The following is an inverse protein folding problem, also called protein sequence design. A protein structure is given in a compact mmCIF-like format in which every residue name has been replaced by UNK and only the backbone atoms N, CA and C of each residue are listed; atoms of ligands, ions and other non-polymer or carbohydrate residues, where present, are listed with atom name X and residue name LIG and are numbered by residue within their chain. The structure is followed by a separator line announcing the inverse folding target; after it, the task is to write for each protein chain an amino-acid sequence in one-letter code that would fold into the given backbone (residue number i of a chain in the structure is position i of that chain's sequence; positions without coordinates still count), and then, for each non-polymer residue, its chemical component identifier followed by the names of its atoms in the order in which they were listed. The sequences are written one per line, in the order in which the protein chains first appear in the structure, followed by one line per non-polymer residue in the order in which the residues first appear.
data_IF_210585503770
#
_entry.id   IF_210585503770
#
_cell.length_a   1.000
_cell.length_b   1.000
_cell.length_c   1.000
_cell.angle_alpha   90.00
_cell.angle_beta   90.00
_cell.angle_gamma   90.00
#
_symmetry.space_group_name_H-M   'P 1'
#
loop_
_entity.id
_entity.type
_entity.pdbx_description
1 polymer ?
#
# COMPACT_ATOMS: atom_id res chain seq x y z
N UNK A 1 -0.42 15.81 -1.43
CA UNK A 1 1.00 17.29 -2.64
C UNK A 1 1.25 16.04 -2.66
N UNK A 2 1.74 15.82 -4.44
CA UNK A 2 3.19 15.26 -4.66
C UNK A 2 3.96 15.80 -5.55
N UNK A 3 5.10 15.70 -5.47
CA UNK A 3 6.46 16.28 -5.92
C UNK A 3 7.00 15.24 -6.82
N UNK A 4 7.31 15.78 -7.99
CA UNK A 4 8.01 14.75 -8.99
C UNK A 4 9.67 15.63 -9.51
N UNK A 5 10.49 14.80 -9.18
CA UNK A 5 11.85 15.24 -9.65
C UNK A 5 12.24 14.62 -11.32
N UNK A 6 12.19 15.06 -12.60
CA UNK A 6 12.94 14.46 -13.07
C UNK A 6 14.26 13.90 -13.35
N UNK A 7 14.52 13.31 -12.35
CA UNK A 7 15.62 12.92 -12.05
C UNK A 7 16.11 12.26 -11.05
N UNK A 8 16.97 11.26 -10.96
CA UNK A 8 17.44 10.43 -9.34
C UNK A 8 17.85 10.99 -8.88
N UNK A 9 17.92 11.36 -7.49
CA UNK A 9 18.18 11.83 -6.35
C UNK A 9 18.60 10.62 -5.53
N UNK A 10 19.64 10.33 -5.41
CA UNK A 10 20.20 9.04 -4.50
C UNK A 10 21.53 8.35 -5.57
N UNK A 11 22.47 7.39 -4.91
CA UNK A 11 23.45 6.45 -5.49
C UNK A 11 22.75 5.40 -6.58
N UNK A 12 21.63 5.54 -6.98
CA UNK A 12 20.95 3.95 -7.44
C UNK A 12 20.88 4.77 -9.03
N UNK A 13 21.24 3.97 -9.70
CA UNK A 13 21.30 3.90 -11.12
C UNK A 13 20.31 3.04 -11.87
N UNK A 14 19.08 3.23 -12.62
CA UNK A 14 18.39 2.38 -13.68
C UNK A 14 18.32 2.59 -14.54
N UNK A 15 18.52 0.79 -15.16
CA UNK A 15 18.73 0.77 -16.67
C UNK A 15 17.51 1.02 -17.47
N UNK A 16 17.14 1.84 -17.81
CA UNK A 16 16.33 2.56 -18.76
C UNK A 16 16.44 2.11 -20.37
N UNK A 17 15.91 1.51 -21.06
CA UNK A 17 15.95 0.94 -22.29
C UNK A 17 14.98 2.09 -23.35
N UNK A 18 14.29 3.06 -22.62
CA UNK A 18 13.52 3.72 -22.70
C UNK A 18 13.75 5.68 -22.57
N UNK A 19 13.02 6.60 -23.94
CA UNK A 19 13.17 7.44 -23.71
C UNK A 19 12.50 8.18 -22.70
N UNK A 20 12.10 7.20 -21.60
CA UNK A 20 11.52 7.60 -20.52
C UNK A 20 13.15 8.21 -19.14
N UNK A 21 12.65 9.44 -18.40
CA UNK A 21 13.30 9.24 -17.73
C UNK A 21 13.07 9.37 -16.08
N UNK A 22 13.59 8.53 -14.99
CA UNK A 22 13.31 8.07 -14.07
C UNK A 22 13.16 8.92 -13.23
N UNK A 23 12.45 9.07 -12.38
CA UNK A 23 12.00 10.43 -11.41
C UNK A 23 12.24 9.85 -10.01
N UNK A 24 12.49 10.67 -9.23
CA UNK A 24 12.45 10.85 -7.65
C UNK A 24 10.75 11.33 -7.25
N UNK A 25 9.99 10.47 -6.71
CA UNK A 25 8.53 10.98 -6.10
C UNK A 25 8.91 10.99 -4.24
N UNK A 26 8.03 12.51 -4.56
CA UNK A 26 8.07 12.70 -2.81
C UNK A 26 6.53 13.14 -2.63
N UNK A 27 5.97 12.42 -2.07
CA UNK A 27 4.09 12.64 -1.40
C UNK A 27 3.93 12.85 0.18
N UNK A 28 3.00 13.88 0.19
CA UNK A 28 2.82 14.12 1.55
C UNK A 28 1.53 14.12 1.70
N UNK A 29 0.70 13.38 2.69
CA UNK A 29 -0.82 13.53 2.30
C UNK A 29 -1.19 13.96 3.92
N UNK A 30 -2.20 14.57 3.96
CA UNK A 30 -2.92 14.73 5.35
C UNK A 30 -4.49 14.37 5.27
N UNK A 31 -5.28 13.85 5.90
CA UNK A 31 -6.72 13.88 5.79
C UNK A 31 -7.33 13.36 6.76
N UNK A 32 -8.01 14.10 7.26
CA UNK A 32 -9.24 14.41 8.54
C UNK A 32 -10.74 13.78 8.04
N UNK A 33 -10.89 12.66 8.48
CA UNK A 33 -12.29 12.10 8.06
C UNK A 33 -13.04 12.32 9.60
N UNK A 34 -14.12 12.95 9.65
CA UNK A 34 -15.25 13.03 10.57
C UNK A 34 -16.43 12.57 10.14
N UNK A 35 -16.79 12.01 11.07
CA UNK A 35 -18.14 11.01 11.13
C UNK A 35 -18.73 11.79 12.14
N UNK A 36 -19.75 12.68 11.55
CA UNK A 36 -20.20 13.41 12.90
C UNK A 36 -21.25 12.64 13.99
N UNK A 37 -20.52 13.10 15.08
CA UNK A 37 -21.90 11.83 16.49
C UNK A 37 -21.08 10.84 16.95
N UNK A 38 -19.56 10.95 16.14
CA UNK A 38 -19.20 9.34 16.63
C UNK A 38 -17.91 9.57 17.02
N UNK A 39 -17.07 9.71 15.89
CA UNK A 39 -15.19 9.97 16.04
C UNK A 39 -14.64 10.88 14.86
N UNK A 40 -13.31 11.21 14.99
CA UNK A 40 -12.74 11.95 14.14
C UNK A 40 -11.19 11.05 14.42
N UNK A 41 -11.25 10.82 12.66
CA UNK A 41 -10.06 10.42 11.88
C UNK A 41 -8.82 11.07 11.87
N UNK A 42 -8.06 11.31 11.95
CA UNK A 42 -6.88 11.82 11.16
C UNK A 42 -5.72 11.04 10.60
N UNK A 43 -5.05 10.94 9.53
CA UNK A 43 -4.51 10.54 8.68
C UNK A 43 -3.39 11.33 7.90
N UNK A 44 -1.83 10.91 8.42
CA UNK A 44 -0.52 11.90 7.93
C UNK A 44 -0.10 10.35 7.08
N UNK A 45 0.06 11.07 5.67
CA UNK A 45 1.02 9.73 5.14
C UNK A 45 2.31 10.47 4.20
N UNK A 46 3.43 10.21 4.35
CA UNK A 46 4.54 10.73 3.57
C UNK A 46 5.15 9.47 2.73
N UNK A 47 5.66 9.37 1.54
CA UNK A 47 6.60 8.25 0.98
C UNK A 47 7.88 8.82 0.28
N UNK A 48 8.56 8.02 -0.30
CA UNK A 48 9.88 8.80 -0.62
C UNK A 48 10.09 7.74 -1.59
N UNK A 49 10.13 7.71 -2.70
CA UNK A 49 10.66 7.05 -3.57
C UNK A 49 10.75 7.12 -4.91
N UNK A 50 10.71 5.73 -5.65
CA UNK A 50 11.18 6.22 -7.63
C UNK A 50 10.37 5.42 -8.21
N UNK A 51 9.99 6.50 -9.46
CA UNK A 51 8.96 5.82 -10.78
C UNK A 51 9.92 5.80 -11.53
N UNK A 52 10.51 4.82 -12.33
CA UNK A 52 10.54 3.96 -13.76
C UNK A 52 10.18 3.26 -14.59
N UNK A 53 10.34 3.55 -16.02
CA UNK A 53 9.78 3.02 -16.87
C UNK A 53 10.35 2.27 -17.78
N UNK A 54 11.04 0.60 -17.97
CA UNK A 54 11.88 0.40 -18.93
C UNK A 54 11.04 0.50 -20.25
N UNK A 55 9.35 0.14 -20.39
CA UNK A 55 9.36 0.07 -21.60
C UNK A 55 7.83 1.38 -21.58
N UNK A 56 7.20 1.31 -22.42
CA UNK A 56 6.03 1.75 -22.47
C UNK A 56 4.76 0.99 -21.60
N UNK A 57 4.97 0.01 -21.88
CA UNK A 57 4.09 -0.95 -21.01
C UNK A 57 4.25 -1.48 -19.27
N UNK A 58 5.50 -1.32 -19.03
CA UNK A 58 6.47 -1.60 -17.64
C UNK A 58 6.57 0.31 -16.94
N UNK A 59 5.78 -0.40 -15.65
CA UNK A 59 5.99 0.77 -15.12
C UNK A 59 6.57 0.23 -13.70
N UNK A 60 7.33 0.71 -12.58
CA UNK A 60 8.01 0.57 -11.35
C UNK A 60 7.57 1.49 -10.65
N UNK A 61 7.30 1.88 -9.44
CA UNK A 61 7.34 2.22 -8.05
C UNK A 61 7.93 1.50 -7.25
N UNK A 62 8.71 2.46 -6.65
CA UNK A 62 9.84 1.75 -5.18
C UNK A 62 9.36 3.03 -4.25
N UNK A 63 8.61 3.39 -3.29
CA UNK A 63 8.83 3.39 -2.13
C UNK A 63 9.71 3.17 -0.79
N UNK A 64 10.72 3.70 -1.35
CA UNK A 64 11.50 2.87 -0.17
C UNK A 64 11.83 3.62 1.18
N UNK A 65 10.82 4.35 1.57
CA UNK A 65 9.93 5.31 2.42
C UNK A 65 8.42 5.26 2.66
N UNK A 66 7.76 4.66 3.36
CA UNK A 66 6.26 4.92 3.35
C UNK A 66 5.95 5.13 4.89
N UNK A 67 5.55 6.04 5.43
CA UNK A 67 5.04 6.44 6.24
C UNK A 67 3.54 6.35 6.41
N UNK A 68 2.71 5.69 7.19
CA UNK A 68 1.13 6.00 7.73
C UNK A 68 0.97 5.92 9.02
N UNK A 69 0.36 7.29 9.28
CA UNK A 69 0.06 7.39 10.52
C UNK A 69 -1.62 7.30 10.72
N UNK A 70 -2.05 6.84 11.56
CA UNK A 70 -3.97 6.96 11.83
C UNK A 70 -3.85 7.13 13.47
N UNK A 71 -5.01 8.50 13.63
CA UNK A 71 -5.40 8.87 14.79
C UNK A 71 -6.48 8.95 14.65
N UNK A 72 -6.87 8.30 15.91
CA UNK A 72 -8.65 8.45 16.36
C UNK A 72 -8.81 9.27 17.37
N UNK A 73 -9.54 10.63 17.35
CA UNK A 73 -9.84 11.44 18.14
C UNK A 73 -10.97 11.92 18.07
N UNK A 74 -11.75 12.54 19.32
CA UNK A 74 -12.85 12.80 19.91
C UNK A 74 -13.88 11.58 19.62
N UNK A 75 -13.85 10.34 20.40
CA UNK A 75 -14.57 9.07 20.19
C UNK A 75 -15.68 9.30 20.97
N UNK A 76 -16.84 9.47 20.84
CA UNK A 76 -17.93 9.70 21.37
C UNK A 76 -18.25 8.48 22.44
N UNK A 77 -18.96 8.68 23.84
CA UNK A 77 -19.65 7.53 24.80
C UNK A 77 -20.22 6.16 23.91
N UNK A 78 -20.87 7.03 23.16
CA UNK A 78 -21.78 6.11 22.13
C UNK A 78 -21.27 5.06 20.92
N UNK A 79 -20.25 6.09 20.84
CA UNK A 79 -19.19 5.11 20.03
C UNK A 79 -18.85 4.09 20.78
N UNK A 80 -18.06 4.68 22.25
CA UNK A 80 -17.32 3.33 22.80
C UNK A 80 -17.89 1.94 23.35
N UNK A 81 -19.30 2.13 23.60
CA UNK A 81 -19.86 1.14 23.96
C UNK A 81 -20.48 0.34 22.64
N UNK A 82 -20.30 0.80 21.72
CA UNK A 82 -20.56 0.47 19.77
C UNK A 82 -19.26 -0.20 19.75
N UNK A 83 -17.97 0.11 20.00
CA UNK A 83 -16.87 -0.34 19.92
C UNK A 83 -16.82 -1.98 20.67
N UNK A 84 -17.24 -1.83 21.93
CA UNK A 84 -17.19 -3.23 22.52
C UNK A 84 -17.84 -4.06 22.23
N UNK A 85 -18.76 -4.02 21.44
CA UNK A 85 -19.49 -5.11 20.47
C UNK A 85 -19.70 -4.99 19.18
N UNK A 86 -18.60 -4.44 18.71
CA UNK A 86 -17.88 -4.35 17.62
C UNK A 86 -16.57 -4.57 16.96
N UNK A 87 -16.25 -5.61 16.64
CA UNK A 87 -14.46 -5.97 17.21
C UNK A 87 -14.23 -5.43 15.80
N UNK A 88 -14.69 -5.49 14.25
CA UNK A 88 -14.19 -5.14 13.09
C UNK A 88 -14.11 -2.88 13.26
N UNK A 89 -14.73 -2.80 13.81
CA UNK A 89 -15.26 -0.62 14.23
C UNK A 89 -14.04 -0.89 15.18
N UNK A 90 -13.93 -1.46 16.11
CA UNK A 90 -12.97 -1.16 16.54
C UNK A 90 -11.09 -1.43 16.34
N UNK A 91 -11.39 -2.39 15.40
CA UNK A 91 -10.21 -2.29 14.73
C UNK A 91 -10.12 -1.30 13.22
N UNK A 92 -11.22 -0.80 12.83
CA UNK A 92 -11.06 0.03 12.17
C UNK A 92 -10.75 1.50 12.44
N UNK A 93 -10.86 1.69 13.52
CA UNK A 93 -10.30 2.94 14.26
C UNK A 93 -8.66 3.23 15.56
N UNK A 94 -8.78 1.99 15.16
CA UNK A 94 -7.51 1.46 16.31
C UNK A 94 -6.33 2.80 15.84
N UNK A 95 -5.28 3.02 16.62
CA UNK A 95 -4.35 3.61 15.84
C UNK A 95 -2.96 3.12 15.30
N UNK A 96 -2.46 3.61 14.57
CA UNK A 96 -2.03 2.26 13.52
C UNK A 96 -0.71 4.01 12.92
N UNK A 97 0.67 2.54 13.43
CA UNK A 97 1.67 3.22 13.02
C UNK A 97 2.52 2.31 11.95
N UNK A 98 2.28 2.65 10.80
CA UNK A 98 3.04 1.85 9.74
C UNK A 98 4.73 2.47 8.73
N UNK A 99 4.92 2.01 9.06
CA UNK A 99 6.49 2.52 8.52
C UNK A 99 7.21 1.37 7.78
N UNK A 100 7.83 1.47 6.78
CA UNK A 100 8.48 0.68 5.12
C UNK A 100 8.61 1.00 4.10
N UNK A 101 8.91 0.00 3.47
CA UNK A 101 8.70 0.07 2.09
C UNK A 101 8.19 -0.67 0.99
N UNK A 102 7.51 0.00 -0.23
CA UNK A 102 6.56 -0.44 -0.83
C UNK A 102 6.98 -0.47 -2.03
N UNK A 103 6.73 -1.71 -2.74
CA UNK A 103 7.05 -1.99 -4.42
C UNK A 103 5.71 -2.39 -5.52
N UNK A 104 5.76 -1.40 -6.33
CA UNK A 104 4.73 -1.80 -6.88
C UNK A 104 5.43 -2.18 -8.82
N UNK A 105 4.78 -3.11 -9.18
CA UNK A 105 5.13 -3.59 -10.96
C UNK A 105 3.76 -3.56 -11.82
N UNK A 106 3.98 -2.49 -12.92
CA UNK A 106 3.18 -2.46 -13.59
C UNK A 106 3.06 -3.04 -14.87
N UNK A 107 2.64 -3.78 -15.32
CA UNK A 107 2.58 -4.13 -16.85
C UNK A 107 1.40 -4.52 -17.78
N UNK A 108 1.08 -3.41 -18.82
CA UNK A 108 -0.13 -3.50 -19.63
C UNK A 108 0.35 -3.16 -21.36
N UNK A 109 -0.45 -4.39 -21.93
CA UNK A 109 0.39 -4.55 -22.98
C UNK A 109 -0.92 -3.62 -24.10
N UNK A 110 -1.83 -3.36 -23.18
CA UNK A 110 -2.74 -2.26 -24.48
C UNK A 110 -1.75 -0.84 -24.63
N UNK A 111 -1.05 -0.39 -24.06
CA UNK A 111 0.14 0.47 -24.37
C UNK A 111 0.89 0.78 -25.42
N UNK A 112 0.55 -0.55 -26.15
CA UNK A 112 1.36 -0.78 -27.58
C UNK A 112 0.49 -0.28 -28.65
N UNK A 113 1.27 0.35 -29.83
CA UNK A 113 0.32 1.03 -30.68
C UNK A 113 -0.54 -0.51 -31.43
N UNK A 114 0.14 -1.48 -31.77
CA UNK A 114 -0.24 -2.67 -32.67
C UNK A 114 -1.11 -3.55 -31.52
N UNK A 115 -2.04 -3.44 -31.11
CA UNK A 115 -3.09 -4.19 -30.16
C UNK A 115 -3.00 -5.69 -31.19
N UNK A 116 -2.82 -6.57 -30.03
CA UNK A 116 -2.94 -8.21 -30.52
C UNK A 116 -4.33 -8.36 -30.55
N UNK A 117 -4.42 -9.26 -30.58
CA UNK A 117 -5.89 -10.49 -30.12
C UNK A 117 -5.84 -10.91 -28.82
N UNK A 118 -4.70 -11.11 -28.12
CA UNK A 118 -4.70 -11.06 -26.86
C UNK A 118 -3.93 -10.00 -25.82
N UNK A 119 -4.43 -9.56 -25.26
CA UNK A 119 -3.97 -8.32 -24.52
C UNK A 119 -3.47 -8.45 -22.84
N UNK A 120 -2.84 -8.11 -22.46
CA UNK A 120 -2.76 -8.37 -20.47
C UNK A 120 -2.27 -7.20 -20.02
N UNK A 121 -2.86 -7.32 -19.09
CA UNK A 121 -2.80 -6.51 -17.62
C UNK A 121 -2.00 -7.11 -16.63
N UNK A 122 -0.69 -6.74 -15.98
CA UNK A 122 -0.23 -7.34 -14.61
C UNK A 122 0.09 -6.18 -13.39
N UNK A 123 -0.47 -6.23 -12.49
CA UNK A 123 -0.05 -5.29 -11.22
C UNK A 123 0.42 -6.34 -10.09
N UNK A 124 1.98 -6.01 -9.69
CA UNK A 124 2.00 -6.95 -8.68
C UNK A 124 2.26 -5.22 -7.76
N UNK A 125 2.22 -5.74 -6.71
CA UNK A 125 2.34 -5.19 -5.18
C UNK A 125 2.67 -5.81 -3.97
N UNK A 126 4.06 -5.10 -3.41
CA UNK A 126 5.05 -6.56 -2.52
C UNK A 126 4.94 -4.60 -1.39
N UNK A 127 4.31 -5.04 -0.01
CA UNK A 127 4.78 -4.23 1.18
C UNK A 127 5.21 -4.76 2.21
N UNK A 128 5.73 -4.00 2.52
CA UNK A 128 6.92 -4.44 3.49
C UNK A 128 7.23 -3.68 4.77
N UNK A 129 6.50 -3.44 5.98
CA UNK A 129 6.37 -2.56 7.05
C UNK A 129 7.07 -3.67 8.11
N UNK A 130 7.37 -2.12 8.94
CA UNK A 130 8.37 -2.82 10.24
C UNK A 130 9.48 -3.36 10.02
N UNK A 131 10.33 -3.72 9.46
CA UNK A 131 11.11 -5.20 8.79
C UNK A 131 12.04 -4.42 9.85
N UNK A 132 13.11 -3.08 9.20
CA UNK A 132 14.12 -2.56 9.41
C UNK A 132 14.04 -2.04 11.55
N UNK A 133 12.99 -1.51 11.67
CA UNK A 133 12.74 -1.33 12.87
C UNK A 133 12.83 -2.80 13.41
N UNK A 134 12.23 -3.84 13.23
CA UNK A 134 12.21 -5.02 14.23
C UNK A 134 13.32 -5.63 13.84
N UNK A 135 14.37 -5.66 13.28
CA UNK A 135 15.53 -5.89 13.31
C UNK A 135 16.83 -5.28 14.27
N UNK A 136 16.19 -4.17 13.98
CA UNK A 136 17.62 -3.31 15.26
C UNK A 136 16.75 -3.19 16.33
N UNK A 137 15.53 -3.38 16.95
CA UNK A 137 14.76 -3.34 17.97
C UNK A 137 14.74 -4.24 18.51
N UNK A 138 14.78 -5.65 17.93
CA UNK A 138 14.05 -7.51 18.84
C UNK A 138 13.04 -6.86 19.30
N UNK A 139 11.96 -6.45 18.50
CA UNK A 139 10.16 -6.35 18.15
C UNK A 139 10.25 -7.78 18.67
N UNK A 140 9.62 -8.45 19.55
CA UNK A 140 8.59 -9.71 19.04
C UNK A 140 7.68 -9.39 20.30
N UNK A 141 6.44 -9.70 19.83
CA UNK A 141 5.03 -9.43 20.81
C UNK A 141 4.85 -10.34 21.19
N UNK A 142 5.49 -11.81 20.66
CA UNK A 142 4.80 -13.35 21.11
C UNK A 142 5.93 -14.06 22.15
N UNK A 143 7.32 -13.09 21.90
CA UNK A 143 8.21 -13.51 23.56
C UNK A 143 7.99 -12.20 24.43
N UNK A 144 6.93 -11.57 24.58
CA UNK A 144 6.67 -10.47 25.37
C UNK A 144 7.46 -9.04 25.83
N UNK A 145 8.37 -8.78 24.53
CA UNK A 145 8.96 -7.98 24.00
C UNK A 145 8.37 -6.81 22.63
N UNK A 146 6.86 -6.30 23.00
CA UNK A 146 6.86 -5.00 22.03
C UNK A 146 7.59 -3.87 22.04
N UNK A 147 7.59 -3.14 20.87
CA UNK A 147 8.32 -2.26 20.97
C UNK A 147 7.68 -0.75 20.40
N UNK A 148 8.08 0.33 21.04
CA UNK A 148 7.07 1.00 20.55
C UNK A 148 7.82 2.42 20.28
N UNK A 149 7.59 3.20 19.14
CA UNK A 149 7.67 4.77 18.38
C UNK A 149 6.44 5.57 18.89
N UNK A 150 6.96 6.63 19.71
CA UNK A 150 6.05 8.14 19.98
C UNK A 150 4.95 7.29 20.40
N UNK A 151 4.82 6.58 21.36
CA UNK A 151 3.98 5.87 22.16
C UNK A 151 3.17 4.80 21.90
N UNK A 152 3.32 4.69 20.28
CA UNK A 152 2.52 3.50 19.65
C UNK A 152 3.40 2.51 19.17
N UNK A 153 2.74 1.01 18.92
CA UNK A 153 3.39 -0.07 18.55
C UNK A 153 3.52 0.14 16.98
N UNK A 154 4.46 -0.06 16.46
CA UNK A 154 4.73 -0.09 15.02
C UNK A 154 4.26 -1.45 14.58
N UNK A 155 3.63 -1.11 13.07
CA UNK A 155 3.07 -2.58 12.38
C UNK A 155 4.19 -3.24 12.20
N UNK A 156 4.36 -4.25 11.93
CA UNK A 156 4.94 -5.07 11.35
C UNK A 156 4.48 -6.48 10.67
N UNK A 157 4.87 -6.46 9.12
CA UNK A 157 3.65 -7.32 8.45
C UNK A 157 5.03 -7.54 6.63
N UNK A 158 4.53 -8.31 6.34
CA UNK A 158 4.87 -8.98 4.81
C UNK A 158 2.92 -8.69 3.95
N UNK A 159 2.91 -7.83 2.94
CA UNK A 159 1.60 -8.22 2.35
C UNK A 159 2.29 -8.15 0.89
N UNK A 160 1.32 -9.26 -0.04
CA UNK A 160 1.28 -9.57 -1.65
C UNK A 160 0.75 -9.07 -2.15
N UNK A 161 0.30 -8.72 -2.94
CA UNK A 161 -1.39 -8.42 -4.30
C UNK A 161 -1.00 -8.82 -5.81
N UNK A 162 -1.69 -9.35 -6.27
CA UNK A 162 -1.46 -9.54 -7.25
C UNK A 162 -2.92 -9.49 -8.82
N UNK A 163 -2.59 -8.43 -9.35
CA UNK A 163 -4.25 -8.47 -9.97
C UNK A 163 -3.69 -8.74 -11.72
N UNK A 164 -3.82 -9.86 -12.02
CA UNK A 164 -3.98 -10.25 -13.28
C UNK A 164 -5.24 -10.06 -14.42
N UNK A 165 -4.71 -9.89 -15.61
CA UNK A 165 -6.11 -9.34 -16.44
C UNK A 165 -5.77 -9.84 -17.87
N UNK A 166 -6.54 -10.73 -18.99
CA UNK A 166 -6.19 -11.44 -19.91
C UNK A 166 -7.46 -10.50 -20.43
N UNK A 167 -7.44 -9.81 -21.55
CA UNK A 167 -8.51 -9.50 -22.98
C UNK A 167 -7.93 -9.99 -23.67
N UNK A 168 -9.55 -11.31 -24.42
CA UNK A 168 -9.55 -11.67 -25.87
C UNK A 168 -10.27 -10.72 -26.75
N UNK A 169 -9.79 -10.69 -27.61
CA UNK A 169 -10.33 -10.00 -28.73
C UNK A 169 -10.86 -11.40 -29.85
N UNK A 170 -12.37 -11.45 -29.31
CA UNK A 170 -12.88 -12.46 -30.42
C UNK A 170 -12.94 -12.08 -31.82
N UNK A 171 -13.90 -10.61 -31.93
CA UNK A 171 -14.08 -10.50 -32.93
C UNK A 171 -14.13 -8.68 -33.06
N UNK A 172 -14.37 -7.84 -34.06
CA UNK A 172 -14.02 -6.10 -33.63
C UNK A 172 -14.90 -5.77 -32.64
N UNK A 173 -16.33 -5.89 -32.48
CA UNK A 173 -17.02 -5.92 -31.68
C UNK A 173 -17.11 -6.68 -29.88
N UNK A 174 -16.37 -7.60 -30.04
CA UNK A 174 -16.86 -8.66 -29.03
C UNK A 174 -15.51 -8.44 -28.41
N UNK A 175 -14.86 -8.29 -26.71
CA UNK A 175 -14.14 -8.49 -25.89
C UNK A 175 -14.39 -9.25 -24.69
N UNK A 176 -13.53 -10.44 -24.93
CA UNK A 176 -13.74 -11.08 -23.23
C UNK A 176 -12.40 -10.49 -22.20
N UNK A 177 -13.18 -10.27 -21.43
CA UNK A 177 -12.36 -9.76 -20.05
C UNK A 177 -12.69 -11.06 -18.72
N UNK A 178 -11.07 -11.71 -18.72
CA UNK A 178 -11.05 -12.02 -17.23
C UNK A 178 -10.16 -11.57 -16.25
N UNK A 179 -10.74 -11.77 -15.23
CA UNK A 179 -9.43 -10.61 -14.35
C UNK A 179 -9.36 -11.95 -13.27
N UNK A 180 -8.45 -12.33 -12.15
CA UNK A 180 -7.52 -12.61 -11.54
C UNK A 180 -6.91 -12.22 -10.44
N UNK A 181 -7.62 -11.58 -8.87
CA UNK A 181 -7.01 -11.01 -8.06
C UNK A 181 -6.38 -11.90 -6.66
N UNK A 182 -5.23 -12.12 -6.13
CA UNK A 182 -4.84 -12.68 -5.16
C UNK A 182 -4.06 -11.82 -4.20
N UNK A 183 -4.25 -12.39 -3.37
CA UNK A 183 -3.65 -11.48 -2.25
C UNK A 183 -2.89 -12.39 -1.02
N UNK A 184 -1.75 -11.79 -0.13
CA UNK A 184 -1.44 -12.37 1.19
C UNK A 184 -1.12 -11.44 1.63
N UNK A 185 -1.01 -11.54 3.21
CA UNK A 185 -0.50 -10.90 4.61
C UNK A 185 -0.60 -11.18 5.53
N UNK A 186 1.12 -11.25 5.71
CA UNK A 186 1.42 -12.02 7.33
C UNK A 186 2.02 -11.11 8.49
N UNK A 187 1.87 -10.85 9.52
CA UNK A 187 1.62 -10.32 10.59
C UNK A 187 2.97 -11.07 11.23
N UNK A 188 4.03 -10.56 11.71
CA UNK A 188 4.77 -10.95 12.31
C UNK A 188 5.65 -9.75 13.58
N UNK A 189 6.22 -10.72 14.34
CA UNK A 189 7.54 -9.77 15.46
C UNK A 189 6.48 -8.50 16.27
N UNK A 190 6.67 -7.19 15.78
CA UNK A 190 5.87 -6.30 16.63
C UNK A 190 4.53 -6.60 16.66
N UNK A 191 3.63 -7.05 15.46
CA UNK A 191 2.45 -7.45 15.49
C UNK A 191 1.80 -8.45 15.51
N UNK A 192 0.80 -8.85 15.98
CA UNK A 192 0.01 -9.88 15.98
C UNK A 192 -1.18 -10.13 15.14
N UNK A 193 -1.39 -9.49 14.38
CA UNK A 193 -2.39 -8.78 13.64
C UNK A 193 -1.58 -7.86 12.43
N UNK A 194 -2.64 -8.09 11.24
CA UNK A 194 -2.21 -6.92 10.24
C UNK A 194 -2.61 -5.75 10.84
N UNK A 195 -2.62 -4.64 10.10
CA UNK A 195 -3.52 -3.20 10.14
C UNK A 195 -5.00 -3.18 9.45
N UNK A 196 -5.49 -2.32 10.09
CA UNK A 196 -7.16 -3.17 9.34
C UNK A 196 -6.91 -2.12 8.06
N UNK A 197 -6.33 -1.07 7.71
CA UNK A 197 -6.24 -0.81 6.01
C UNK A 197 -5.59 -1.02 5.39
N UNK A 198 -5.00 -2.49 5.92
CA UNK A 198 -3.93 -3.13 4.95
C UNK A 198 -4.31 -4.50 4.61
N UNK A 199 -5.65 -5.18 5.38
CA UNK A 199 -6.13 -5.93 5.34
C UNK A 199 -6.82 -6.19 3.57
N UNK A 200 -7.26 -7.20 3.49
CA UNK A 200 -8.08 -7.74 2.07
C UNK A 200 -9.39 -7.46 2.52
N UNK A 201 -10.49 -7.11 1.52
CA UNK A 201 -12.05 -7.17 2.09
C UNK A 201 -12.21 -7.39 0.30
N UNK A 202 -12.78 -8.73 0.36
CA UNK A 202 -14.44 -9.25 -0.49
C UNK A 202 -14.93 -8.90 -0.70
N UNK A 203 -15.75 -8.03 -1.57
CA UNK A 203 -16.70 -7.50 -2.04
C UNK A 203 -16.93 -5.58 -1.78
N UNK A 204 -17.94 -5.10 -2.20
CA UNK A 204 -17.94 -3.65 -2.12
C UNK A 204 -19.14 -3.91 -1.13
N UNK A 205 -18.89 -2.56 -0.65
CA UNK A 205 -19.59 -1.96 0.78
C UNK A 205 -20.98 -2.18 0.09
#
# INVERSE_FOLDING_TARGET
MNLFFPRVIGPVQFRTNSNFVPQTKLSLGYQIFNRNTEYTLTSLTASAGYVWKEDITKEHTLNIFALNLVNPANITPACQDSLKNNIALARSIEKQFIIGSNYNYNYNSYLKPNHKKNNYYFNGNLDLSGNILGLVSGANVRKGNPKYIFGQPFSQYVRAELDFRHYLKINKNTILASRVVTGLGYAYGNSYTMPFIKEFFAGGS
#
